data_IF_942571233064
#
_entry.id   IF_942571233064
#
_cell.length_a   1.000
_cell.length_b   1.000
_cell.length_c   1.000
_cell.angle_alpha   90.00
_cell.angle_beta   90.00
_cell.angle_gamma   90.00
#
_symmetry.space_group_name_H-M   'P 1'
#
loop_
_entity.id
_entity.type
_entity.pdbx_description
1 polymer ?
#
# COMPACT_ATOMS: atom_id res chain seq x y z
N UNK A 1 3.16 -14.90 15.77
CA UNK A 1 4.11 -15.78 15.97
C UNK A 1 4.69 -14.94 17.32
N UNK A 2 5.79 -15.25 17.92
CA UNK A 2 6.83 -14.76 18.71
C UNK A 2 7.76 -16.03 18.70
N UNK A 3 9.27 -15.69 18.44
CA UNK A 3 10.47 -16.55 18.12
C UNK A 3 11.45 -15.84 19.58
N UNK A 4 11.34 -16.25 20.18
CA UNK A 4 12.68 -15.84 21.17
C UNK A 4 14.08 -16.13 20.82
N UNK A 5 14.11 -17.14 19.89
CA UNK A 5 15.31 -17.65 19.23
C UNK A 5 16.16 -16.47 18.55
N UNK A 6 15.20 -16.39 17.61
CA UNK A 6 15.01 -15.40 16.81
C UNK A 6 14.94 -14.01 16.69
N UNK A 7 14.27 -13.78 18.20
CA UNK A 7 14.46 -12.36 18.73
C UNK A 7 13.36 -11.66 17.77
N UNK A 8 12.33 -12.10 17.68
CA UNK A 8 11.11 -11.26 16.90
C UNK A 8 9.98 -11.67 17.29
N UNK A 9 8.87 -10.95 17.15
CA UNK A 9 7.08 -10.98 17.43
C UNK A 9 6.26 -10.27 15.87
N UNK A 10 5.60 -11.66 15.44
CA UNK A 10 4.90 -11.55 14.70
C UNK A 10 3.24 -11.09 14.78
N UNK A 11 2.50 -9.87 14.93
CA UNK A 11 1.09 -10.08 14.92
C UNK A 11 0.35 -9.25 13.48
N UNK A 12 -0.05 -10.18 12.86
CA UNK A 12 -1.19 -9.72 11.63
C UNK A 12 -2.44 -9.92 11.36
N UNK A 13 -3.46 -9.16 11.13
CA UNK A 13 -4.69 -9.73 10.99
C UNK A 13 -4.98 -9.00 9.30
N UNK A 14 -5.71 -10.24 8.42
CA UNK A 14 -6.23 -9.97 7.56
C UNK A 14 -7.64 -10.76 7.11
N UNK A 15 -7.89 -10.41 6.09
CA UNK A 15 -9.23 -10.30 5.99
C UNK A 15 -9.56 -12.00 4.99
N UNK A 16 -10.87 -12.75 5.79
CA UNK A 16 -10.98 -13.35 4.79
C UNK A 16 -12.13 -13.71 4.11
N UNK A 17 -12.54 -13.78 3.08
CA UNK A 17 -14.05 -13.70 2.71
C UNK A 17 -14.72 -15.17 2.18
N UNK A 18 -15.92 -15.08 2.71
CA UNK A 18 -17.09 -16.43 2.44
C UNK A 18 -18.41 -16.14 2.17
N UNK A 19 -18.82 -16.60 0.89
CA UNK A 19 -20.20 -16.53 0.42
C UNK A 19 -20.35 -18.50 0.15
N UNK A 20 -20.08 -19.11 0.84
CA UNK A 20 -20.83 -20.84 0.81
C UNK A 20 -20.30 -21.32 -0.53
N UNK A 21 -20.09 -20.25 -1.31
CA UNK A 21 -20.00 -21.22 -3.28
C UNK A 21 -18.49 -21.04 -3.20
N UNK A 22 -17.29 -20.64 -2.82
CA UNK A 22 -16.10 -20.63 -3.18
C UNK A 22 -15.78 -19.25 -4.27
N UNK A 23 -16.71 -18.07 -4.46
CA UNK A 23 -16.72 -17.52 -5.04
C UNK A 23 -15.18 -16.40 -5.01
N UNK A 24 -14.93 -16.37 -3.60
CA UNK A 24 -14.05 -15.42 -3.34
C UNK A 24 -12.60 -16.20 -2.82
N UNK A 25 -12.33 -17.21 -3.42
CA UNK A 25 -11.19 -18.77 -3.34
C UNK A 25 -10.06 -17.65 -3.89
N UNK A 26 -9.80 -17.70 -5.46
CA UNK A 26 -9.15 -16.35 -5.60
C UNK A 26 -8.39 -15.46 -4.62
N UNK A 27 -9.67 -14.59 -4.37
CA UNK A 27 -9.09 -13.09 -3.42
C UNK A 27 -8.32 -13.58 -2.45
N UNK A 28 -9.11 -14.69 -1.94
CA UNK A 28 -8.61 -14.86 0.02
C UNK A 28 -6.70 -15.39 -0.40
N UNK A 29 -6.92 -16.71 -1.51
CA UNK A 29 -5.36 -16.94 -1.65
C UNK A 29 -4.34 -15.66 -2.26
N UNK A 30 -5.34 -14.68 -3.02
CA UNK A 30 -4.10 -13.52 -3.22
C UNK A 30 -3.59 -13.06 -2.23
N UNK A 31 -4.74 -12.75 -0.90
CA UNK A 31 -4.34 -12.06 0.22
C UNK A 31 -3.58 -12.60 1.22
N UNK A 32 -3.78 -14.04 1.03
CA UNK A 32 -2.55 -14.70 2.04
C UNK A 32 -1.42 -15.02 1.34
N UNK A 33 -1.44 -14.90 0.03
CA UNK A 33 -0.06 -14.87 -0.13
C UNK A 33 0.88 -13.51 -0.50
N UNK A 34 0.18 -11.89 -0.45
CA UNK A 34 0.61 -11.16 0.21
C UNK A 34 1.30 -10.92 1.37
N UNK A 35 0.39 -11.55 2.57
CA UNK A 35 0.69 -11.74 3.82
C UNK A 35 1.70 -12.85 4.17
N UNK A 36 1.84 -13.64 3.71
CA UNK A 36 3.06 -14.39 3.89
C UNK A 36 4.20 -14.29 3.60
N UNK A 37 4.35 -13.26 1.63
CA UNK A 37 5.30 -12.45 1.24
C UNK A 37 6.01 -11.95 2.35
N UNK A 38 5.01 -10.88 2.62
CA UNK A 38 5.32 -9.90 3.94
C UNK A 38 6.24 -10.37 4.96
N UNK A 39 5.98 -11.62 6.07
CA UNK A 39 6.47 -12.38 6.66
C UNK A 39 7.68 -12.83 6.76
N UNK A 40 7.58 -13.64 5.48
CA UNK A 40 9.07 -13.89 4.87
C UNK A 40 9.96 -13.12 4.33
N UNK A 41 9.95 -11.79 3.69
CA UNK A 41 10.67 -10.91 3.36
C UNK A 41 11.25 -10.59 5.14
N UNK A 42 10.01 -9.98 6.32
CA UNK A 42 10.72 -9.52 7.43
C UNK A 42 11.17 -10.87 8.01
N UNK A 43 11.52 -12.08 8.08
CA UNK A 43 12.47 -13.06 8.84
C UNK A 43 13.43 -13.03 7.49
N UNK A 44 13.78 -12.91 6.82
CA UNK A 44 14.44 -13.02 5.87
C UNK A 44 15.35 -11.43 6.57
N UNK A 45 15.29 -10.30 6.34
CA UNK A 45 15.59 -8.87 7.04
C UNK A 45 16.68 -9.00 8.47
N UNK A 46 15.75 -9.93 8.81
CA UNK A 46 16.29 -10.08 10.44
C UNK A 46 17.38 -10.93 10.57
N UNK A 47 17.57 -12.02 9.58
CA UNK A 47 18.56 -12.73 9.60
C UNK A 47 19.59 -12.16 8.73
N UNK A 48 18.95 -11.35 8.32
CA UNK A 48 20.48 -10.40 7.00
C UNK A 48 21.00 -9.31 8.12
N UNK A 49 20.19 -8.71 8.89
CA UNK A 49 20.97 -7.58 9.74
C UNK A 49 21.87 -8.37 10.66
N UNK A 50 21.15 -9.71 11.43
CA UNK A 50 22.20 -10.37 12.40
C UNK A 50 23.61 -10.68 11.47
N UNK A 51 23.60 -11.21 10.30
CA UNK A 51 24.65 -11.46 9.97
C UNK A 51 25.42 -10.69 9.41
N UNK A 52 25.43 -9.39 9.26
CA UNK A 52 25.94 -8.22 8.78
C UNK A 52 26.12 -7.60 9.57
N UNK A 53 25.81 -7.95 11.06
CA UNK A 53 26.42 -7.06 12.14
C UNK A 53 27.34 -7.76 12.95
N UNK A 54 27.55 -9.22 12.51
CA UNK A 54 28.04 -10.09 13.03
C UNK A 54 28.06 -10.30 14.49
N UNK A 55 26.60 -10.34 14.85
CA UNK A 55 26.24 -10.42 16.35
C UNK A 55 25.05 -11.44 16.55
N UNK A 56 25.04 -12.10 17.61
CA UNK A 56 24.11 -13.17 18.24
C UNK A 56 22.71 -12.32 18.54
N UNK A 57 21.50 -13.32 18.66
CA UNK A 57 20.12 -13.21 19.49
C UNK A 57 20.99 -13.04 20.66
N UNK A 58 21.96 -13.53 21.48
CA UNK A 58 22.00 -13.11 22.87
C UNK A 58 22.86 -11.96 23.28
N UNK A 59 23.23 -11.27 22.36
CA UNK A 59 24.27 -9.96 21.93
C UNK A 59 22.69 -8.95 22.76
N UNK A 60 21.89 -9.32 21.88
CA UNK A 60 20.84 -8.07 22.27
C UNK A 60 19.87 -8.38 22.44
N UNK A 61 19.77 -8.51 24.02
CA UNK A 61 18.73 -9.15 24.91
C UNK A 61 17.33 -8.65 24.65
N UNK A 62 17.79 -7.30 24.77
CA UNK A 62 16.60 -5.95 25.13
C UNK A 62 16.01 -5.33 23.61
N UNK A 63 16.05 -6.13 22.73
CA UNK A 63 15.44 -6.03 21.10
C UNK A 63 14.70 -6.80 20.67
N UNK A 64 13.41 -6.32 20.14
CA UNK A 64 13.05 -7.17 19.71
C UNK A 64 12.59 -6.68 18.42
N UNK A 65 12.70 -7.42 17.23
CA UNK A 65 12.36 -7.22 15.84
C UNK A 65 10.77 -7.44 16.11
N UNK A 66 9.94 -6.35 15.10
CA UNK A 66 8.47 -6.65 15.70
C UNK A 66 7.97 -6.27 13.94
N UNK A 67 6.83 -7.04 13.33
CA UNK A 67 6.23 -6.88 12.45
C UNK A 67 4.82 -7.00 13.05
N UNK A 68 3.41 -6.03 12.86
CA UNK A 68 2.45 -6.04 13.25
C UNK A 68 1.45 -5.26 12.25
N UNK A 69 0.34 -5.97 11.94
CA UNK A 69 -0.66 -4.44 11.36
C UNK A 69 -1.95 -5.62 11.56
N UNK A 70 -2.59 -4.70 10.38
CA UNK A 70 -3.89 -4.40 10.28
C UNK A 70 -4.24 -4.39 8.71
N UNK A 71 -5.88 -4.59 8.44
CA UNK A 71 -6.43 -3.65 7.38
C UNK A 71 -7.37 -2.88 7.51
N UNK A 72 -7.67 -2.37 6.52
CA UNK A 72 -8.93 -1.42 6.05
C UNK A 72 -9.68 -2.33 5.21
N UNK A 73 -11.03 -2.10 5.28
CA UNK A 73 -12.14 -2.53 3.69
C UNK A 73 -12.52 -1.68 3.77
N UNK A 74 -12.77 -0.95 2.37
CA UNK A 74 -13.38 -0.09 1.82
C UNK A 74 -14.39 -0.79 0.35
N UNK A 75 -15.89 -0.90 0.64
CA UNK A 75 -16.90 -1.07 -0.21
C UNK A 75 -17.15 0.34 -1.18
N UNK A 76 -17.54 0.12 -2.48
CA UNK A 76 -18.90 1.21 -2.73
C UNK A 76 -19.61 0.98 -2.62
N UNK A 77 -20.20 1.98 -2.61
CA UNK A 77 -21.75 1.51 -2.46
C UNK A 77 -22.66 1.02 -2.91
N UNK A 78 -22.64 1.10 -4.60
CA UNK A 78 -23.60 -0.16 -4.85
C UNK A 78 -22.64 -1.80 -5.00
N UNK A 79 -21.66 -1.89 -3.91
CA UNK A 79 -21.00 -2.92 -3.21
C UNK A 79 -20.59 -3.86 -4.73
N UNK A 80 -20.09 -3.40 -5.82
CA UNK A 80 -19.12 -3.53 -6.57
C UNK A 80 -17.94 -3.65 -6.55
N UNK A 81 -16.93 -2.99 -6.09
CA UNK A 81 -15.78 -2.28 -6.00
C UNK A 81 -15.73 -2.88 -4.51
N UNK A 82 -14.40 -3.46 -4.04
CA UNK A 82 -13.37 -3.63 -3.06
C UNK A 82 -12.17 -3.22 -2.71
N UNK A 83 -11.94 -2.51 -2.06
CA UNK A 83 -10.42 -1.67 -1.83
C UNK A 83 -10.23 -2.56 -0.57
N UNK A 84 -9.09 -3.05 -0.16
CA UNK A 84 -8.24 -3.60 0.73
C UNK A 84 -6.89 -2.44 1.14
N UNK A 85 -6.64 -1.93 2.15
CA UNK A 85 -5.43 -1.65 2.66
C UNK A 85 -4.69 -2.50 3.57
N UNK A 86 -3.66 -2.86 3.52
CA UNK A 86 -2.69 -3.47 4.50
C UNK A 86 -2.03 -2.39 4.88
N UNK A 87 -1.70 -2.37 6.26
CA UNK A 87 -0.79 -1.46 6.99
C UNK A 87 -0.02 -2.71 8.06
N UNK A 88 0.66 -2.12 7.87
CA UNK A 88 2.35 -2.99 8.48
C UNK A 88 3.22 -2.38 8.87
N UNK A 89 3.58 -2.33 10.25
CA UNK A 89 4.52 -1.78 10.98
C UNK A 89 5.76 -2.78 10.92
N UNK A 90 6.90 -2.35 10.56
CA UNK A 90 7.89 -2.91 10.57
C UNK A 90 9.03 -2.32 11.50
N UNK A 91 9.87 -2.71 12.80
CA UNK A 91 10.81 -2.77 13.73
C UNK A 91 11.86 -3.66 13.61
N UNK A 92 13.08 -3.26 12.62
CA UNK A 92 14.07 -4.45 12.75
C UNK A 92 15.46 -3.46 13.13
N UNK A 93 15.37 -2.24 14.22
CA UNK A 93 15.82 -1.34 14.66
C UNK A 93 16.49 -0.29 14.48
N UNK A 94 17.30 0.45 14.54
CA UNK A 94 17.33 2.05 14.53
C UNK A 94 16.57 3.24 15.65
N UNK A 95 16.38 3.85 15.15
CA UNK A 95 15.31 5.30 15.96
C UNK A 95 13.99 4.98 16.11
N UNK A 96 13.44 4.26 15.00
CA UNK A 96 11.89 4.16 14.58
C UNK A 96 11.84 2.78 13.80
N UNK A 97 10.58 2.64 14.32
CA UNK A 97 9.93 1.84 12.77
C UNK A 97 9.28 2.48 11.48
N UNK A 98 9.04 1.88 10.72
CA UNK A 98 8.05 1.74 9.60
C UNK A 98 6.88 1.23 9.08
N UNK A 99 5.68 2.07 9.17
CA UNK A 99 4.59 1.40 8.51
C UNK A 99 4.47 2.04 7.13
N UNK A 100 4.33 0.60 6.51
CA UNK A 100 3.94 0.64 4.94
C UNK A 100 2.79 0.34 4.90
N UNK A 101 1.93 0.94 3.80
CA UNK A 101 0.47 0.29 3.17
C UNK A 101 0.84 -0.63 1.99
N UNK A 102 0.34 -1.48 1.69
CA UNK A 102 0.30 -2.29 0.40
C UNK A 102 -1.30 -2.09 0.33
N UNK A 103 -1.95 -2.01 -1.47
CA UNK A 103 -3.17 -2.64 -0.90
C UNK A 103 -3.65 -3.50 -2.92
N UNK A 104 -4.80 -3.70 -2.56
CA UNK A 104 -5.50 -4.77 -3.22
C UNK A 104 -7.38 -4.39 -4.08
N UNK A 105 -6.99 -4.18 -4.92
CA UNK A 105 -8.83 -3.91 -5.58
C UNK A 105 -9.54 -4.89 -5.93
N UNK A 106 -10.70 -5.23 -5.78
CA UNK A 106 -11.53 -6.34 -6.54
C UNK A 106 -12.88 -5.75 -7.34
N UNK A 107 -13.19 -6.65 -8.12
CA UNK A 107 -14.47 -5.96 -8.75
C UNK A 107 -15.12 -7.12 -8.19
N UNK A 108 -16.38 -7.03 -7.44
CA UNK A 108 -16.79 -8.32 -6.52
C UNK A 108 -17.95 -8.90 -7.43
N UNK A 109 -18.54 -8.17 -8.76
CA UNK A 109 -19.26 -9.08 -9.45
C UNK A 109 -18.96 -10.40 -10.23
N UNK A 110 -17.59 -9.85 -11.14
CA UNK A 110 -16.78 -11.31 -11.69
C UNK A 110 -15.41 -10.94 -10.77
N UNK A 111 -15.53 -12.09 -9.11
CA UNK A 111 -14.23 -11.88 -8.40
C UNK A 111 -12.92 -11.86 -9.33
N UNK A 112 -12.36 -10.19 -9.82
CA UNK A 112 -11.21 -10.64 -10.24
C UNK A 112 -10.92 -9.50 -9.65
N UNK A 113 -9.46 -9.21 -9.76
CA UNK A 113 -8.66 -8.01 -9.16
C UNK A 113 -8.59 -6.77 -10.19
N UNK A 114 -8.59 -5.56 -9.38
CA UNK A 114 -8.40 -4.25 -10.45
C UNK A 114 -7.16 -4.04 -10.64
N UNK A 115 -6.23 -3.99 -11.57
CA UNK A 115 -5.30 -3.07 -11.30
C UNK A 115 -4.83 -1.89 -11.57
N UNK A 116 -4.57 -0.88 -12.02
CA UNK A 116 -4.38 0.57 -12.20
C UNK A 116 -5.22 0.68 -13.39
N UNK A 117 -4.28 0.03 -14.47
CA UNK A 117 -4.39 0.38 -15.84
C UNK A 117 -6.04 0.09 -16.37
N UNK A 118 -6.90 -1.24 -15.85
CA UNK A 118 -8.25 -1.95 -15.96
C UNK A 118 -8.98 -0.41 -15.24
N UNK A 119 -8.71 0.35 -14.92
CA UNK A 119 -9.88 1.39 -14.54
C UNK A 119 -9.90 2.38 -15.65
N UNK A 120 -9.13 2.74 -16.92
CA UNK A 120 -8.80 3.42 -17.57
C UNK A 120 -9.34 3.09 -18.95
N UNK A 121 -10.19 3.59 -19.79
CA UNK A 121 -10.12 3.54 -21.62
C UNK A 121 -8.65 2.70 -22.11
N UNK A 122 -8.62 2.31 -23.16
CA UNK A 122 -7.65 1.66 -23.80
C UNK A 122 -7.27 3.43 -24.67
N UNK A 123 -5.76 3.40 -24.61
CA UNK A 123 -5.16 4.88 -25.02
C UNK A 123 -5.28 5.83 -24.20
N UNK A 124 -5.77 6.19 -23.18
CA UNK A 124 -5.70 7.30 -21.80
C UNK A 124 -4.30 7.24 -21.34
N UNK A 125 -3.39 8.01 -21.80
CA UNK A 125 -2.32 8.66 -21.31
C UNK A 125 -2.42 8.67 -19.42
N UNK A 126 -3.48 7.55 -18.80
CA UNK A 126 -3.70 7.81 -17.51
C UNK A 126 -2.40 8.09 -16.74
N UNK A 127 -0.83 7.13 -16.66
CA UNK A 127 0.34 7.46 -16.01
C UNK A 127 0.53 8.60 -16.02
N UNK A 128 0.79 9.46 -16.95
CA UNK A 128 0.77 10.95 -17.24
C UNK A 128 0.19 11.62 -16.25
N UNK A 129 -1.28 11.46 -16.35
CA UNK A 129 -2.31 12.26 -15.81
C UNK A 129 -2.32 12.31 -14.23
N UNK A 130 -2.30 10.62 -13.94
CA UNK A 130 -1.86 10.61 -12.47
C UNK A 130 -1.07 11.67 -11.65
N UNK A 131 0.51 11.32 -12.60
CA UNK A 131 1.59 11.79 -12.23
C UNK A 131 1.48 13.43 -11.91
N UNK A 132 1.19 14.17 -12.85
CA UNK A 132 0.48 15.52 -12.66
C UNK A 132 -0.25 15.85 -12.09
N UNK A 133 -1.39 15.25 -11.40
CA UNK A 133 -2.39 15.14 -10.25
C UNK A 133 -1.16 15.07 -8.96
N UNK A 134 -0.75 14.17 -9.06
CA UNK A 134 -0.17 13.86 -7.43
C UNK A 134 0.75 14.86 -7.53
N UNK A 135 1.80 15.12 -7.99
CA UNK A 135 2.65 16.10 -8.06
C UNK A 135 2.26 17.67 -7.34
N UNK A 136 0.79 18.35 -8.10
CA UNK A 136 -0.06 19.61 -7.87
C UNK A 136 -0.50 19.08 -5.91
N UNK A 137 -0.94 18.05 -6.28
CA UNK A 137 -1.73 17.55 -4.94
C UNK A 137 -0.36 17.82 -3.73
N UNK A 138 0.30 16.88 -3.64
CA UNK A 138 0.99 16.57 -2.75
C UNK A 138 1.79 18.20 -2.52
N UNK A 139 2.39 18.94 -3.41
CA UNK A 139 3.03 20.20 -3.23
C UNK A 139 1.93 21.19 -2.65
N UNK A 140 0.34 20.95 -2.79
CA UNK A 140 -0.09 21.99 -1.99
C UNK A 140 -0.45 21.17 -0.66
N UNK A 141 -0.79 20.38 -0.26
CA UNK A 141 -0.98 19.44 1.17
C UNK A 141 0.21 19.81 1.65
N UNK A 142 2.02 19.57 1.39
CA UNK A 142 2.79 19.72 2.33
C UNK A 142 2.92 21.55 2.81
N UNK A 143 2.60 22.64 1.61
CA UNK A 143 2.60 23.49 1.82
C UNK A 143 1.52 24.39 2.60
N UNK A 144 0.38 23.79 2.75
CA UNK A 144 -0.49 24.15 4.13
C UNK A 144 -0.58 23.52 5.26
N UNK A 145 0.54 22.29 5.12
CA UNK A 145 0.40 22.15 6.46
C UNK A 145 2.04 22.58 6.86
N UNK A 146 2.81 23.82 6.23
CA UNK A 146 3.33 24.71 6.74
C UNK A 146 5.08 23.96 5.93
N UNK A 147 5.07 23.29 5.73
CA UNK A 147 6.56 22.65 5.43
C UNK A 147 6.66 23.27 4.04
N UNK A 148 8.12 23.38 4.02
CA UNK A 148 8.30 23.80 2.33
C UNK A 148 8.62 22.68 1.23
N UNK A 149 7.93 22.46 0.37
CA UNK A 149 8.35 21.22 -0.10
C UNK A 149 9.13 20.89 -1.16
N UNK A 150 9.80 19.64 -1.10
CA UNK A 150 11.18 19.41 -1.90
C UNK A 150 10.36 19.05 -3.02
N UNK A 151 10.38 20.03 -4.05
CA UNK A 151 9.57 19.72 -5.34
C UNK A 151 10.56 18.44 -6.47
N UNK A 152 11.86 18.63 -6.00
CA UNK A 152 12.52 17.50 -6.95
C UNK A 152 12.55 16.45 -6.02
N UNK A 153 12.04 15.97 -4.77
CA UNK A 153 11.73 14.42 -4.53
C UNK A 153 10.26 14.27 -4.76
N UNK A 154 9.31 15.19 -4.40
CA UNK A 154 7.91 14.83 -4.93
C UNK A 154 8.04 14.45 -6.38
N UNK A 155 8.30 15.11 -7.32
CA UNK A 155 8.76 14.65 -8.88
C UNK A 155 9.21 13.69 -9.06
N UNK A 156 10.18 12.86 -8.42
CA UNK A 156 11.11 11.57 -8.07
C UNK A 156 10.07 11.00 -7.95
N UNK A 157 9.40 10.91 -7.10
CA UNK A 157 8.85 9.93 -6.01
C UNK A 157 7.25 9.32 -7.11
N UNK A 158 6.42 10.70 -7.78
CA UNK A 158 5.52 10.50 -8.28
C UNK A 158 5.52 10.81 -9.53
N UNK A 159 6.39 10.25 -10.15
CA UNK A 159 7.22 10.71 -11.91
C UNK A 159 6.52 9.32 -12.26
N UNK A 160 5.97 9.87 -13.72
CA UNK A 160 4.71 9.06 -14.68
C UNK A 160 5.31 7.91 -14.85
N UNK A 161 5.78 6.92 -14.06
CA UNK A 161 6.05 5.16 -13.79
C UNK A 161 4.63 4.46 -13.36
N UNK A 162 4.50 3.62 -13.30
CA UNK A 162 3.23 3.37 -13.16
C UNK A 162 3.45 2.27 -12.20
N UNK A 163 5.07 1.78 -12.12
CA UNK A 163 5.19 1.32 -10.21
C UNK A 163 5.74 2.41 -8.91
N UNK A 164 5.38 3.17 -9.37
CA UNK A 164 5.03 4.41 -8.47
C UNK A 164 3.69 3.95 -7.76
N UNK A 165 2.89 4.33 -8.78
CA UNK A 165 1.34 4.19 -8.34
C UNK A 165 0.43 3.00 -8.34
N UNK A 166 1.22 1.58 -7.62
CA UNK A 166 0.99 0.22 -7.57
C UNK A 166 -0.22 0.87 -5.99
N UNK A 167 -0.12 1.25 -4.91
CA UNK A 167 -0.82 1.70 -3.87
C UNK A 167 -2.05 2.61 -4.51
N UNK A 168 -3.11 1.94 -4.30
CA UNK A 168 -4.16 2.91 -4.80
C UNK A 168 -5.55 1.99 -4.01
N UNK A 169 -6.38 2.76 -3.88
CA UNK A 169 -7.63 2.28 -3.74
C UNK A 169 -8.70 2.87 -4.60
N UNK A 170 -9.89 2.15 -4.95
CA UNK A 170 -11.02 2.91 -5.83
C UNK A 170 -11.98 2.81 -5.23
N UNK A 171 -13.23 3.64 -5.06
CA UNK A 171 -14.65 4.03 -4.92
C UNK A 171 -15.40 4.92 -6.29
N UNK A 172 -16.26 5.02 -5.60
CA UNK A 172 -17.06 5.38 -6.65
C UNK A 172 -16.89 6.64 -6.74
N UNK A 173 -16.44 7.73 -5.47
CA UNK A 173 -15.94 8.97 -6.08
C UNK A 173 -14.65 9.67 -6.09
N UNK A 174 -13.92 8.58 -5.79
CA UNK A 174 -12.46 8.94 -5.89
C UNK A 174 -11.45 7.94 -6.11
N UNK A 175 -10.39 7.97 -6.89
CA UNK A 175 -9.51 7.16 -6.60
C UNK A 175 -8.23 7.72 -6.04
N UNK A 176 -7.86 6.93 -4.83
CA UNK A 176 -6.59 7.21 -4.34
C UNK A 176 -5.22 6.61 -3.98
N UNK A 177 -4.48 7.73 -4.57
CA UNK A 177 -2.87 7.30 -4.51
C UNK A 177 -2.54 7.31 -2.75
N UNK A 178 -1.56 6.14 -3.03
CA UNK A 178 -1.14 6.07 -1.62
C UNK A 178 0.53 6.10 -1.48
N UNK A 179 1.30 7.05 -1.63
CA UNK A 179 2.68 7.19 -0.90
C UNK A 179 2.87 6.65 0.28
N UNK A 180 3.89 5.73 0.22
CA UNK A 180 4.57 5.28 1.59
C UNK A 180 5.61 6.15 2.05
N UNK A 181 6.05 6.33 3.51
CA UNK A 181 7.00 7.67 4.04
C UNK A 181 8.17 7.23 2.93
N UNK A 182 9.44 8.31 2.80
CA UNK A 182 9.85 8.52 2.22
C UNK A 182 10.18 8.14 0.58
N UNK A 183 8.81 7.78 -0.24
CA UNK A 183 8.45 7.86 -1.46
C UNK A 183 8.34 9.24 -2.00
N UNK A 184 7.75 10.30 -1.07
CA UNK A 184 7.42 11.66 -1.63
C UNK A 184 7.99 12.79 -0.89
N UNK A 185 8.84 12.36 0.25
CA UNK A 185 9.55 13.44 0.98
C UNK A 185 9.98 12.18 2.07
N UNK A 186 10.70 13.28 3.54
CA UNK A 186 10.67 12.83 4.62
C UNK A 186 9.86 12.20 5.31
N UNK A 187 10.28 11.38 6.33
CA UNK A 187 9.62 10.43 7.26
C UNK A 187 8.57 11.19 7.86
N UNK A 188 8.63 12.51 8.23
CA UNK A 188 7.85 12.88 9.47
C UNK A 188 7.07 13.81 8.43
N UNK A 189 6.55 13.67 7.26
CA UNK A 189 5.39 13.29 6.69
C UNK A 189 4.33 12.32 6.52
N UNK A 190 4.95 11.21 7.20
CA UNK A 190 4.03 10.39 6.92
C UNK A 190 3.75 9.61 5.49
N UNK A 191 2.98 8.64 5.55
CA UNK A 191 2.24 8.10 4.57
C UNK A 191 1.38 9.79 3.94
N UNK A 192 1.81 9.44 2.43
CA UNK A 192 0.14 10.44 1.66
C UNK A 192 -0.24 10.26 1.11
N UNK A 193 -1.66 10.65 0.78
CA UNK A 193 -2.67 9.99 0.17
C UNK A 193 -3.51 11.88 -0.80
N UNK A 194 -3.14 11.03 -1.94
CA UNK A 194 -3.54 11.84 -2.71
C UNK A 194 -4.73 11.41 -3.26
N UNK A 195 -6.37 12.06 -3.10
CA UNK A 195 -7.29 11.77 -4.00
C UNK A 195 -7.70 12.60 -4.76
N UNK A 196 -8.10 11.75 -6.17
CA UNK A 196 -8.59 11.93 -7.22
C UNK A 196 -9.85 12.06 -7.40
N UNK A 197 -10.54 12.86 -8.04
CA UNK A 197 -11.85 12.77 -7.99
C UNK A 197 -12.27 11.90 -9.13
N UNK A 198 -13.11 10.97 -8.99
CA UNK A 198 -13.82 10.18 -10.57
C UNK A 198 -13.98 11.52 -11.13
N UNK A 199 -14.55 12.64 -11.33
CA UNK A 199 -15.10 13.58 -12.03
C UNK A 199 -14.24 13.76 -12.96
N UNK A 200 -12.77 13.98 -12.37
CA UNK A 200 -11.64 14.53 -13.27
C UNK A 200 -11.68 13.30 -14.33
N UNK A 201 -11.75 12.76 -14.17
CA UNK A 201 -11.39 11.33 -15.58
C UNK A 201 -12.36 10.68 -16.33
N UNK A 202 -14.13 11.24 -15.61
CA UNK A 202 -14.98 10.37 -15.94
C UNK A 202 -15.30 9.80 -17.36
N UNK A 203 -14.46 10.31 -18.31
CA UNK A 203 -14.87 10.38 -19.63
C UNK A 203 -14.10 9.34 -20.17
N UNK A 204 -12.64 9.24 -19.15
CA UNK A 204 -11.62 8.12 -19.54
C UNK A 204 -11.58 6.63 -18.64
N UNK A 205 -13.08 6.83 -18.14
CA UNK A 205 -13.37 5.50 -17.48
C UNK A 205 -13.42 4.16 -18.03
N UNK A 206 -12.86 3.45 -18.10
CA UNK A 206 -13.36 1.42 -18.55
C UNK A 206 -14.33 0.91 -17.89
N UNK A 207 -15.55 1.09 -18.59
CA UNK A 207 -17.12 0.54 -17.61
C UNK A 207 -16.99 -0.66 -17.39
N UNK A 208 -16.16 -1.50 -17.78
CA UNK A 208 -16.36 -3.06 -17.05
C UNK A 208 -15.45 -2.94 -15.84
N UNK A 209 -15.14 -1.70 -14.86
CA UNK A 209 -14.08 -1.68 -13.76
C UNK A 209 -15.85 -1.92 -12.86
N UNK A 210 -16.64 -1.70 -12.82
CA UNK A 210 -17.79 -1.45 -12.28
C UNK A 210 -18.14 -0.04 -11.63
N UNK A 211 -17.18 1.04 -11.77
CA UNK A 211 -17.64 1.97 -11.60
C UNK A 211 -18.93 2.86 -12.26
#
# INVERSE_FOLDING_TARGET
EDNTEKNYSIYLSYPQFLDGRGSFESINTEIYELVISDINAFKQDVEDLLAFADITYEDMPYYVNEMSGNYNCILSANNKIMGLAFNTYYYTGGAHGITLTKTLNYNLESPAKINLQDIFKPGFDYVNFISAYCIDDIISQMSELGFSPDVSWISSGASPDEEKFQNFLLSEDFLIIIFNPYEVGPYVIGTVYVKIPVEVFRDNINTDTGL
#
